data_IF_817783146282
#
_entry.id   IF_817783146282
#
_cell.length_a   1.000
_cell.length_b   1.000
_cell.length_c   1.000
_cell.angle_alpha   90.00
_cell.angle_beta   90.00
_cell.angle_gamma   90.00
#
_symmetry.space_group_name_H-M   'P 1'
#
loop_
_entity.id
_entity.type
_entity.pdbx_description
1 polymer ?
#
# COMPACT_ATOMS: atom_id res chain seq x y z
N UNK A 1 21.39 -4.52 2.44
CA UNK A 1 20.33 -3.47 2.14
C UNK A 1 19.40 -2.19 3.00
N UNK A 2 19.46 -1.11 3.06
CA UNK A 2 19.06 -0.25 4.20
C UNK A 2 17.65 0.09 4.14
N UNK A 3 16.99 -0.20 2.60
CA UNK A 3 15.43 0.42 2.70
C UNK A 3 14.65 -0.80 3.48
N UNK A 4 13.47 -0.46 3.88
CA UNK A 4 12.66 -1.44 4.55
C UNK A 4 12.40 -1.92 3.61
N UNK A 5 11.32 -1.39 2.38
CA UNK A 5 10.86 -2.12 1.22
C UNK A 5 11.93 -2.40 -0.30
N UNK A 6 11.65 -3.33 -0.99
CA UNK A 6 12.28 -3.64 -2.23
C UNK A 6 11.24 -3.68 -2.97
N UNK A 7 11.25 -2.79 -4.36
CA UNK A 7 10.49 -3.19 -5.39
C UNK A 7 10.78 -2.35 -6.34
N UNK A 8 10.60 -2.55 -7.80
CA UNK A 8 11.08 -2.27 -9.18
C UNK A 8 10.63 -0.57 -9.21
N UNK A 9 11.62 0.33 -9.73
CA UNK A 9 11.12 1.31 -9.39
C UNK A 9 10.63 2.05 -11.22
N UNK A 10 10.67 1.19 -11.98
CA UNK A 10 9.96 1.34 -13.67
C UNK A 10 8.30 1.55 -13.03
N UNK A 11 7.78 2.94 -14.22
CA UNK A 11 6.59 3.48 -14.35
C UNK A 11 6.42 2.85 -15.50
N UNK A 12 6.76 1.93 -15.87
CA UNK A 12 5.75 1.46 -17.60
C UNK A 12 4.37 1.06 -17.27
N UNK A 13 4.21 0.28 -15.89
CA UNK A 13 2.79 -0.27 -15.49
C UNK A 13 1.83 0.48 -14.67
N UNK A 14 1.23 1.50 -14.62
CA UNK A 14 0.18 1.98 -14.28
C UNK A 14 -1.22 2.16 -14.12
N UNK A 15 -2.06 2.94 -13.34
CA UNK A 15 -3.08 3.04 -13.55
C UNK A 15 -3.45 4.60 -12.71
N UNK A 16 -4.39 4.78 -13.91
CA UNK A 16 -5.17 6.02 -13.75
C UNK A 16 -5.82 6.32 -12.65
N UNK A 17 -5.46 7.38 -11.64
CA UNK A 17 -6.47 7.47 -10.85
C UNK A 17 -8.22 7.82 -11.45
N UNK A 18 -8.23 8.58 -12.28
CA UNK A 18 -9.40 9.28 -12.61
C UNK A 18 -10.39 7.87 -13.29
N UNK A 19 -9.72 7.03 -14.22
CA UNK A 19 -10.19 5.06 -14.45
C UNK A 19 -10.41 4.87 -13.12
N UNK A 20 -9.60 4.69 -12.09
CA UNK A 20 -10.05 3.91 -10.58
C UNK A 20 -11.75 4.34 -10.02
N UNK A 21 -11.87 5.81 -10.08
CA UNK A 21 -12.82 7.07 -10.25
C UNK A 21 -13.76 5.79 -10.69
N UNK A 22 -14.16 6.19 -12.20
CA UNK A 22 -15.17 5.65 -13.28
C UNK A 22 -15.09 4.20 -12.87
N UNK A 23 -13.92 2.98 -12.87
CA UNK A 23 -14.84 1.62 -12.10
C UNK A 23 -15.07 1.63 -11.03
N UNK A 24 -14.66 2.76 -9.79
CA UNK A 24 -15.41 2.13 -8.36
C UNK A 24 -16.93 2.84 -8.47
N UNK A 25 -17.89 3.08 -9.39
CA UNK A 25 -19.03 3.23 -10.16
C UNK A 25 -19.84 2.08 -10.47
N UNK A 26 -18.97 1.15 -10.82
CA UNK A 26 -19.64 -0.36 -11.17
C UNK A 26 -18.72 -1.77 -10.27
N UNK A 27 -17.53 -1.19 -9.65
CA UNK A 27 -17.38 -2.17 -8.78
C UNK A 27 -16.97 -1.67 -7.03
N UNK A 28 -18.05 -2.68 -6.48
CA UNK A 28 -18.02 -2.60 -5.03
C UNK A 28 -16.44 -2.48 -4.49
N UNK A 29 -15.52 -3.33 -4.86
CA UNK A 29 -14.50 -3.23 -4.63
C UNK A 29 -13.13 -2.04 -4.53
N UNK A 30 -13.98 -1.16 -5.39
CA UNK A 30 -12.67 -0.01 -5.59
C UNK A 30 -13.69 0.83 -4.90
N UNK A 31 -14.85 0.69 -4.51
CA UNK A 31 -15.55 1.90 -3.48
C UNK A 31 -14.40 2.64 -2.84
N UNK A 32 -14.80 3.61 -2.72
CA UNK A 32 -13.73 5.04 -1.84
C UNK A 32 -12.11 4.44 -1.96
N UNK A 33 -11.68 4.07 -3.20
CA UNK A 33 -10.87 3.58 -3.18
C UNK A 33 -9.54 4.66 -2.81
N UNK A 34 -9.75 5.85 -4.17
CA UNK A 34 -8.52 7.14 -4.33
C UNK A 34 -8.76 7.51 -2.67
N UNK A 35 -10.29 7.65 -2.29
CA UNK A 35 -10.14 8.78 -0.79
C UNK A 35 -9.49 7.59 -0.03
N UNK A 36 -9.77 6.41 0.30
CA UNK A 36 -8.97 5.91 1.32
C UNK A 36 -7.18 5.59 1.02
N UNK A 37 -6.70 5.71 -0.40
CA UNK A 37 -5.31 5.86 -0.57
C UNK A 37 -5.30 6.85 -0.20
N UNK A 38 -5.80 8.11 -0.39
CA UNK A 38 -4.86 9.35 -0.17
C UNK A 38 -4.69 9.45 1.59
N UNK A 39 -5.75 9.33 2.23
CA UNK A 39 -5.79 8.88 3.64
C UNK A 39 -5.12 8.40 4.14
N UNK A 40 -4.23 6.95 3.63
CA UNK A 40 -2.89 5.99 3.93
C UNK A 40 -2.18 6.58 3.72
N UNK A 41 -1.61 7.19 2.54
CA UNK A 41 -0.47 8.33 2.21
C UNK A 41 -0.07 9.58 3.19
N UNK A 42 -1.13 10.17 3.83
CA UNK A 42 -0.95 10.91 5.05
C UNK A 42 -1.04 11.03 6.21
N UNK A 43 -1.67 9.63 6.65
CA UNK A 43 -0.75 8.67 7.79
C UNK A 43 0.62 8.28 7.45
N UNK A 44 1.04 7.59 7.14
CA UNK A 44 2.31 7.40 6.24
C UNK A 44 3.36 8.82 5.70
N UNK A 45 2.84 9.93 5.69
CA UNK A 45 4.02 11.31 5.54
C UNK A 45 4.01 11.40 6.78
N UNK A 46 3.03 11.83 7.84
CA UNK A 46 3.16 12.16 8.71
C UNK A 46 3.59 11.29 10.21
N UNK A 47 3.33 10.14 10.06
CA UNK A 47 3.53 9.03 10.92
C UNK A 47 2.57 8.91 11.87
N UNK A 48 1.69 9.86 11.68
CA UNK A 48 0.39 9.54 12.63
C UNK A 48 -1.01 9.16 11.97
N UNK A 49 -0.67 8.23 13.00
CA UNK A 49 -2.14 7.05 12.23
C UNK A 49 -3.68 7.74 13.20
N UNK A 50 -3.06 9.04 13.99
CA UNK A 50 -4.60 9.61 14.26
C UNK A 50 -4.62 11.05 13.98
N UNK A 51 -4.26 11.15 12.87
CA UNK A 51 -4.02 12.60 12.65
C UNK A 51 -5.72 12.65 12.07
N UNK A 52 -6.44 13.74 12.07
CA UNK A 52 -7.77 14.07 11.28
C UNK A 52 -7.35 14.94 10.46
N UNK A 53 -7.81 13.97 9.44
CA UNK A 53 -7.80 14.62 8.14
C UNK A 53 -9.03 14.71 7.82
N UNK A 54 -9.24 16.22 6.79
CA UNK A 54 -10.04 16.76 6.54
C UNK A 54 -10.44 17.04 5.65
N UNK A 55 -10.88 17.07 4.33
CA UNK A 55 -11.39 17.25 3.02
C UNK A 55 -10.65 18.23 2.44
N UNK A 56 -10.18 19.42 2.83
CA UNK A 56 -9.17 20.34 2.05
C UNK A 56 -7.36 19.96 2.24
N UNK A 57 -7.62 19.05 3.32
CA UNK A 57 -5.94 18.67 3.18
C UNK A 57 -6.00 17.55 1.85
N UNK A 58 -6.93 16.98 1.25
CA UNK A 58 -6.69 16.18 0.03
C UNK A 58 -6.28 16.70 -0.88
N UNK A 59 -6.76 18.01 -0.81
CA UNK A 59 -6.14 19.00 -2.08
C UNK A 59 -4.50 19.42 -2.47
N UNK A 60 -4.33 19.46 -0.84
CA UNK A 60 -2.61 19.62 -0.80
C UNK A 60 -1.91 18.41 -1.41
N UNK A 61 -2.59 17.22 -1.47
CA UNK A 61 -1.67 15.77 -1.60
C UNK A 61 -1.89 15.70 -3.44
N UNK A 62 -0.41 15.61 -3.95
CA UNK A 62 -1.00 15.50 -5.66
C UNK A 62 -0.15 13.84 -5.68
N UNK A 63 -1.16 13.08 -6.65
CA UNK A 63 0.46 12.23 -7.29
C UNK A 63 0.70 12.67 -9.06
N UNK A 64 1.57 12.41 -9.21
CA UNK A 64 2.83 12.27 -10.37
C UNK A 64 2.15 11.83 -11.23
N UNK A 65 1.49 12.08 -12.01
CA UNK A 65 0.38 12.19 -13.24
C UNK A 65 -1.07 12.22 -13.20
N UNK A 66 -1.25 12.34 -12.21
CA UNK A 66 -2.60 11.29 -11.36
C UNK A 66 -2.05 9.96 -11.27
N UNK A 67 -1.32 9.05 -10.99
CA UNK A 67 -1.39 7.62 -11.39
C UNK A 67 -0.35 6.73 -9.97
N UNK A 68 -0.81 5.70 -10.38
CA UNK A 68 -0.25 4.66 -9.13
C UNK A 68 0.81 3.62 -10.00
N UNK A 69 2.05 3.37 -10.16
CA UNK A 69 2.42 2.25 -10.28
C UNK A 69 2.69 0.43 -10.28
N UNK A 70 2.17 0.06 -10.94
CA UNK A 70 2.10 -1.05 -10.60
C UNK A 70 3.26 -2.76 -10.95
N UNK A 71 3.29 -3.23 -10.12
CA UNK A 71 4.59 -4.31 -9.83
C UNK A 71 4.56 -5.67 -9.35
N UNK A 72 5.31 -6.14 -10.18
CA UNK A 72 4.79 -8.24 -9.58
C UNK A 72 5.41 -8.41 -8.16
N UNK A 73 6.79 -7.70 -8.10
CA UNK A 73 7.03 -8.24 -7.02
C UNK A 73 7.27 -7.07 -5.96
N UNK A 74 7.59 -7.36 -4.54
CA UNK A 74 7.80 -6.58 -2.96
C UNK A 74 8.45 -7.25 -2.48
N UNK A 75 9.70 -6.78 -1.81
CA UNK A 75 10.45 -7.82 -0.81
C UNK A 75 10.50 -6.77 0.54
N UNK A 76 10.50 -7.65 1.43
CA UNK A 76 10.37 -6.69 2.71
C UNK A 76 11.53 -7.36 3.63
N UNK A 77 12.32 -6.28 3.86
CA UNK A 77 13.51 -7.00 4.66
C UNK A 77 13.51 -7.06 5.98
N UNK A 78 13.56 -7.75 7.06
CA UNK A 78 13.73 -8.23 8.29
C UNK A 78 14.74 -8.68 9.01
N UNK A 79 14.58 -8.22 10.31
CA UNK A 79 15.78 -8.44 11.36
C UNK A 79 15.46 -10.15 11.51
N UNK A 80 16.08 -10.89 11.49
CA UNK A 80 15.57 -12.49 12.52
C UNK A 80 16.29 -12.48 13.58
N UNK A 81 15.70 -13.09 14.62
CA UNK A 81 16.18 -13.03 15.87
C UNK A 81 17.71 -12.92 16.60
N UNK A 82 18.69 -14.30 15.52
CA UNK A 82 19.92 -14.29 15.28
C UNK A 82 20.60 -12.78 14.61
N UNK A 83 19.91 -11.88 14.89
CA UNK A 83 20.52 -10.22 14.09
C UNK A 83 21.29 -10.55 12.83
N UNK A 84 20.73 -11.52 12.43
CA UNK A 84 20.93 -11.51 10.77
C UNK A 84 20.01 -10.92 9.87
N UNK A 85 19.96 -10.31 8.74
CA UNK A 85 18.70 -9.83 7.62
C UNK A 85 18.52 -10.70 6.80
N UNK A 86 16.96 -10.64 6.49
CA UNK A 86 16.63 -12.10 5.75
C UNK A 86 15.46 -10.78 5.09
N UNK A 87 14.77 -11.62 4.49
CA UNK A 87 13.93 -11.24 2.62
C UNK A 87 12.53 -11.58 2.81
N UNK A 88 11.47 -11.22 3.20
CA UNK A 88 10.33 -11.76 2.83
C UNK A 88 10.27 -11.36 1.44
N UNK A 89 9.29 -11.92 0.38
CA UNK A 89 9.01 -11.82 -1.18
C UNK A 89 7.47 -12.32 -1.24
N UNK A 90 7.22 -10.61 -1.46
CA UNK A 90 5.38 -10.99 -1.66
C UNK A 90 5.18 -11.11 -3.62
N UNK A 91 4.50 -11.82 -4.16
CA UNK A 91 4.31 -11.97 -5.15
C UNK A 91 2.72 -11.90 -5.43
N UNK A 92 2.02 -11.23 -5.69
CA UNK A 92 0.22 -11.57 -5.65
C UNK A 92 -0.02 -12.49 -6.94
N UNK A 93 1.11 -13.26 -7.46
CA UNK A 93 0.42 -14.73 -8.96
C UNK A 93 1.08 -15.54 -8.36
N UNK A 94 1.84 -15.62 -7.42
CA UNK A 94 2.39 -17.36 -7.29
C UNK A 94 2.45 -16.91 -5.21
N UNK A 95 2.66 -16.12 -5.13
CA UNK A 95 2.82 -16.08 -3.07
C UNK A 95 2.14 -15.13 -2.64
N UNK A 96 0.92 -14.57 -2.55
CA UNK A 96 0.12 -13.66 -2.21
C UNK A 96 -0.45 -13.89 -1.14
N UNK A 97 -0.31 -14.66 -0.13
CA UNK A 97 -0.90 -14.95 0.99
C UNK A 97 -0.03 -14.34 1.91
N UNK A 98 -0.73 -13.71 2.94
CA UNK A 98 0.06 -13.04 4.03
C UNK A 98 -0.45 -12.78 5.05
N UNK A 99 0.13 -12.95 6.53
CA UNK A 99 -0.43 -12.50 7.53
C UNK A 99 0.36 -11.38 8.69
N UNK A 100 -0.46 -10.82 9.18
CA UNK A 100 0.15 -9.51 10.26
C UNK A 100 -0.68 -9.84 11.40
N UNK A 101 -0.26 -9.07 12.17
CA UNK A 101 -0.03 -9.00 14.07
C UNK A 101 -1.39 -8.45 13.85
N UNK A 102 -2.74 -9.40 14.51
CA UNK A 102 -3.84 -8.70 15.32
C UNK A 102 -3.94 -7.68 16.02
N UNK A 103 -4.50 -6.68 15.90
CA UNK A 103 -4.93 -5.62 17.27
C UNK A 103 -5.36 -5.92 18.31
N UNK A 104 -4.72 -5.35 19.40
CA UNK A 104 -5.07 -5.83 20.70
C UNK A 104 -6.60 -6.29 20.92
N UNK A 105 -6.68 -7.21 21.36
CA UNK A 105 -8.34 -7.63 21.61
C UNK A 105 -8.79 -8.50 20.72
N UNK A 106 -8.02 -8.73 19.66
CA UNK A 106 -8.87 -9.85 18.88
C UNK A 106 -8.46 -10.78 18.95
N UNK A 107 -9.56 -11.79 18.27
CA UNK A 107 -9.82 -13.10 19.51
C UNK A 107 -8.56 -14.20 18.71
N UNK A 108 -8.15 -13.89 17.48
CA UNK A 108 -6.56 -14.30 16.98
C UNK A 108 -5.56 -13.41 17.31
N UNK A 109 -4.52 -13.84 17.08
CA UNK A 109 -3.46 -13.41 17.08
C UNK A 109 -2.84 -12.22 16.20
N UNK A 110 -3.16 -13.52 15.04
CA UNK A 110 -3.25 -12.84 13.33
C UNK A 110 -4.02 -12.80 12.44
N UNK A 111 -3.74 -11.69 11.51
CA UNK A 111 -4.68 -11.69 10.49
C UNK A 111 -4.40 -12.08 9.49
N UNK A 112 -5.15 -12.29 8.55
CA UNK A 112 -4.69 -13.15 7.36
C UNK A 112 -5.37 -12.07 5.91
N UNK A 113 -4.78 -12.17 4.82
CA UNK A 113 -4.97 -11.30 3.84
C UNK A 113 -4.52 -12.21 2.52
N UNK A 114 -4.87 -11.98 1.45
CA UNK A 114 -4.42 -11.99 0.12
C UNK A 114 -3.86 -11.42 -0.73
N UNK A 115 -2.99 -10.73 -1.29
CA UNK A 115 -2.19 -9.61 -2.01
C UNK A 115 -3.37 -9.52 -3.47
N UNK A 116 -3.62 -8.59 -4.11
CA UNK A 116 -4.17 -8.54 -4.89
C UNK A 116 -3.23 -7.52 -6.00
N UNK A 117 -2.80 -6.69 -5.94
CA UNK A 117 -1.57 -6.08 -6.59
C UNK A 117 -0.48 -5.52 -5.30
N UNK A 118 0.30 -5.04 -6.16
CA UNK A 118 1.57 -4.30 -5.12
C UNK A 118 1.61 -3.17 -6.26
N UNK A 119 1.55 -2.09 -5.37
CA UNK A 119 1.81 -0.16 -6.28
C UNK A 119 2.98 0.62 -5.66
N UNK A 120 3.35 1.01 -6.24
CA UNK A 120 3.89 2.46 -5.55
C UNK A 120 3.59 3.71 -6.57
N UNK A 121 3.28 5.13 -5.70
CA UNK A 121 3.22 6.25 -6.20
C UNK A 121 3.86 7.14 -5.29
N UNK A 122 4.40 8.40 -6.54
CA UNK A 122 5.21 9.45 -6.31
C UNK A 122 4.30 10.53 -5.95
N UNK A 123 4.42 11.20 -4.86
CA UNK A 123 3.53 12.13 -4.04
C UNK A 123 4.10 13.71 -3.49
N UNK A 124 3.33 14.67 -3.86
CA UNK A 124 4.09 15.88 -3.61
C UNK A 124 3.23 16.55 -2.45
#
# INVERSE_FOLDING_TARGET
>A
PEAKFHMASGKRFFLDLDDVVEWSKTDVALKDFVWKLKIHIFHKLFDDNNLEIYEDDFEALTFENNRIYRHKVVRINHTTYDLRRDQDSINPRTHADIMALAPPGSIHPLIYGRVIGVFHANVF
#
